data_IF_709050060565
#
_entry.id   IF_709050060565
#
_cell.length_a   1.000
_cell.length_b   1.000
_cell.length_c   1.000
_cell.angle_alpha   90.00
_cell.angle_beta   90.00
_cell.angle_gamma   90.00
#
_symmetry.space_group_name_H-M   'P 1'
#
loop_
_entity.id
_entity.type
_entity.pdbx_description
1 polymer ?
#
# COMPACT_ATOMS: atom_id res chain seq x y z
N UNK A 1 21.57 13.29 2.90
CA UNK A 1 21.01 12.13 2.59
C UNK A 1 20.51 11.65 3.89
N UNK A 2 20.89 11.21 4.61
CA UNK A 2 21.05 9.70 5.37
C UNK A 2 20.01 10.87 6.74
N UNK A 3 20.36 12.16 7.09
CA UNK A 3 19.66 12.85 8.03
C UNK A 3 18.15 13.27 7.86
N UNK A 4 17.72 13.13 6.29
CA UNK A 4 16.43 13.47 5.68
C UNK A 4 15.77 12.65 5.63
N UNK A 5 15.97 11.19 5.56
CA UNK A 5 15.50 10.13 5.84
C UNK A 5 15.16 9.31 6.99
N UNK A 6 16.20 9.84 7.90
CA UNK A 6 16.05 9.61 9.33
C UNK A 6 14.69 10.74 10.15
N UNK A 7 14.84 11.70 9.31
CA UNK A 7 13.25 12.65 10.30
C UNK A 7 12.28 12.02 9.65
N UNK A 8 12.26 11.68 8.17
CA UNK A 8 11.00 10.96 7.85
C UNK A 8 10.67 9.96 8.28
N UNK A 9 11.49 8.92 8.63
CA UNK A 9 11.62 7.66 9.48
C UNK A 9 10.97 7.95 11.01
N UNK A 10 11.04 8.88 11.40
CA UNK A 10 10.58 9.22 12.59
C UNK A 10 8.81 9.85 12.57
N UNK A 11 8.81 10.51 11.03
CA UNK A 11 7.16 11.06 11.39
C UNK A 11 6.77 9.68 10.85
N UNK A 12 6.96 8.58 10.55
CA UNK A 12 6.23 7.63 10.08
C UNK A 12 6.30 6.60 10.66
N UNK A 13 6.87 6.13 12.24
CA UNK A 13 6.78 5.27 13.30
C UNK A 13 5.49 5.01 13.52
N UNK A 14 4.58 5.22 13.64
CA UNK A 14 3.32 5.10 13.96
C UNK A 14 2.65 4.28 13.22
N UNK A 15 2.64 4.92 11.79
CA UNK A 15 1.96 4.14 10.78
C UNK A 15 2.90 2.97 10.54
N UNK A 16 3.89 3.06 10.55
CA UNK A 16 4.76 1.65 10.42
C UNK A 16 4.50 0.80 11.41
N UNK A 17 4.15 0.96 12.75
CA UNK A 17 3.79 0.00 13.87
C UNK A 17 2.36 -0.14 13.55
N UNK A 18 1.57 0.80 13.23
CA UNK A 18 0.31 -0.22 12.95
C UNK A 18 0.35 -0.90 11.97
N UNK A 19 0.73 -0.81 10.71
CA UNK A 19 0.85 -1.81 9.71
C UNK A 19 1.38 -3.02 10.59
N UNK A 20 2.82 -3.22 11.50
CA UNK A 20 3.70 -4.42 11.98
C UNK A 20 2.52 -4.64 12.88
N UNK A 21 1.69 -4.12 13.61
CA UNK A 21 0.56 -4.98 14.68
C UNK A 21 0.17 -6.13 13.53
N UNK A 22 -0.77 -4.83 12.51
CA UNK A 22 -1.40 -5.92 11.24
C UNK A 22 -0.95 -6.82 10.87
N UNK A 23 -0.12 -7.12 10.73
CA UNK A 23 0.93 -8.30 10.39
C UNK A 23 1.17 -9.21 11.16
N UNK A 24 1.34 -9.06 12.47
CA UNK A 24 1.07 -10.18 13.26
C UNK A 24 -0.59 -10.27 13.73
N UNK A 25 -1.00 -10.46 13.42
CA UNK A 25 -2.46 -10.12 13.38
C UNK A 25 -2.87 -11.36 12.34
N UNK A 26 -1.77 -11.00 10.93
CA UNK A 26 -2.05 -11.89 10.15
C UNK A 26 -1.49 -13.32 10.58
N UNK A 27 -0.02 -13.18 10.88
CA UNK A 27 0.87 -14.45 11.37
C UNK A 27 0.05 -14.92 12.55
N UNK A 28 -0.34 -14.33 13.93
CA UNK A 28 -1.22 -15.14 14.45
C UNK A 28 -2.68 -15.73 14.13
N UNK A 29 -2.92 -15.36 12.64
CA UNK A 29 -4.31 -15.85 12.20
C UNK A 29 -3.70 -17.26 11.55
N UNK A 30 -2.93 -16.61 10.79
CA UNK A 30 -2.24 -17.87 9.67
C UNK A 30 -1.47 -19.12 10.48
N UNK A 31 -0.85 -18.80 12.05
CA UNK A 31 -0.46 -19.90 13.12
C UNK A 31 -1.97 -20.74 13.47
N UNK A 32 -2.77 -20.12 13.81
CA UNK A 32 -3.91 -20.44 14.37
C UNK A 32 -4.86 -21.89 12.92
N UNK A 33 -4.91 -21.05 11.92
CA UNK A 33 -5.34 -22.22 10.86
C UNK A 33 -4.31 -23.35 10.72
N UNK A 34 -2.89 -23.20 10.95
CA UNK A 34 -2.05 -24.26 10.64
C UNK A 34 -2.68 -25.18 11.91
N UNK A 35 -3.15 -24.70 12.90
CA UNK A 35 -2.89 -25.90 13.97
C UNK A 35 -4.63 -26.15 14.48
N UNK A 36 -5.59 -25.54 13.74
CA UNK A 36 -7.17 -25.94 13.46
C UNK A 36 -7.59 -25.73 11.62
N UNK A 37 -7.12 -26.83 11.20
CA UNK A 37 -7.54 -26.94 9.63
C UNK A 37 -8.82 -26.31 9.07
N UNK A 38 -9.58 -26.56 9.50
CA UNK A 38 -11.32 -26.29 9.80
C UNK A 38 -11.48 -25.14 9.75
N UNK A 39 -10.41 -23.73 9.94
CA UNK A 39 -10.57 -22.51 10.03
C UNK A 39 -9.51 -21.74 8.52
N UNK A 40 -9.65 -22.62 7.54
CA UNK A 40 -8.29 -22.28 6.32
C UNK A 40 -8.82 -21.33 5.73
N UNK A 41 -7.98 -20.88 5.29
CA UNK A 41 -8.45 -20.05 4.25
C UNK A 41 -9.01 -18.02 4.58
N UNK A 42 -9.19 -17.98 5.90
CA UNK A 42 -8.92 -16.77 6.47
C UNK A 42 -8.32 -15.79 6.25
N UNK A 43 -7.24 -16.00 6.13
CA UNK A 43 -5.82 -15.56 5.77
C UNK A 43 -5.34 -15.07 4.39
N UNK A 44 -6.21 -15.52 3.69
CA UNK A 44 -5.83 -15.66 2.16
C UNK A 44 -7.19 -14.66 1.67
N UNK A 45 -8.24 -14.52 2.21
CA UNK A 45 -9.52 -14.05 2.10
C UNK A 45 -8.71 -12.58 2.32
N UNK A 46 -8.20 -12.24 3.66
CA UNK A 46 -8.10 -10.67 4.05
C UNK A 46 -6.57 -10.21 3.66
N UNK A 47 -5.59 -11.36 2.97
CA UNK A 47 -4.63 -10.86 2.44
C UNK A 47 -4.70 -9.62 1.78
N UNK A 48 -5.75 -9.56 1.03
CA UNK A 48 -6.11 -8.32 -0.06
C UNK A 48 -6.08 -6.80 0.88
N UNK A 49 -6.36 -7.24 2.18
CA UNK A 49 -6.95 -5.82 2.57
C UNK A 49 -5.45 -5.21 2.98
N UNK A 50 -4.07 -5.77 3.29
CA UNK A 50 -3.19 -4.96 3.60
C UNK A 50 -2.79 -3.80 2.53
N UNK A 51 -3.23 -3.95 1.22
CA UNK A 51 -2.90 -2.41 0.20
C UNK A 51 -3.75 -1.79 0.65
N UNK A 52 -5.10 -1.93 1.23
CA UNK A 52 -6.39 -1.27 1.64
C UNK A 52 -5.70 -0.69 3.02
N UNK A 53 -5.14 -1.42 3.94
CA UNK A 53 -4.66 -1.21 5.04
C UNK A 53 -3.36 0.32 4.62
N UNK A 54 -2.71 0.00 3.96
CA UNK A 54 -1.36 0.93 3.86
C UNK A 54 -2.04 2.40 2.90
N UNK A 55 -3.02 2.03 2.62
CA UNK A 55 -3.31 3.31 1.55
C UNK A 55 -3.89 4.39 2.78
N UNK A 56 -4.85 3.71 3.84
CA UNK A 56 -6.23 4.12 4.89
C UNK A 56 -5.16 4.81 5.77
N UNK A 57 -4.25 3.65 6.27
CA UNK A 57 -3.48 4.10 7.42
C UNK A 57 -2.37 4.94 7.63
N UNK A 58 -1.50 4.69 6.45
CA UNK A 58 -0.12 5.30 6.04
C UNK A 58 -0.20 6.03 5.13
N UNK A 59 -0.56 6.16 3.71
CA UNK A 59 -0.94 6.78 2.71
C UNK A 59 -1.31 8.43 3.05
N UNK A 60 -3.03 8.00 3.13
CA UNK A 60 -3.35 8.84 3.30
C UNK A 60 -3.63 9.95 3.94
N UNK A 61 -2.69 9.49 5.64
CA UNK A 61 -2.57 10.56 6.50
C UNK A 61 -1.08 11.39 6.32
N UNK A 62 0.04 10.52 5.47
CA UNK A 62 1.20 10.99 5.34
C UNK A 62 1.27 12.73 4.43
N UNK A 63 0.81 13.07 4.31
CA UNK A 63 0.80 14.50 3.58
C UNK A 63 -0.40 15.13 4.21
N UNK A 64 -1.57 14.56 4.61
CA UNK A 64 -2.51 15.40 5.17
C UNK A 64 -2.19 16.25 6.34
N UNK A 65 -1.33 15.10 7.20
CA UNK A 65 -1.70 15.35 8.82
C UNK A 65 0.00 16.41 8.55
N UNK A 66 0.84 16.19 7.45
CA UNK A 66 2.02 17.55 7.47
C UNK A 66 1.05 19.21 7.49
N UNK A 67 0.21 18.78 6.27
CA UNK A 67 -0.67 20.18 6.03
C UNK A 67 -1.78 20.66 7.24
N UNK A 68 -2.08 19.83 8.13
CA UNK A 68 -2.76 20.12 8.90
C UNK A 68 -2.28 20.55 10.17
N UNK A 69 -0.80 20.08 10.72
CA UNK A 69 -0.15 20.53 11.58
C UNK A 69 0.69 21.67 11.13
N UNK A 70 0.88 22.18 9.98
CA UNK A 70 1.60 23.31 9.15
C UNK A 70 3.05 23.01 9.26
N UNK A 71 3.65 21.63 9.81
CA UNK A 71 4.82 21.07 10.00
C UNK A 71 6.16 21.34 8.82
N UNK A 72 5.03 21.05 7.35
CA UNK A 72 5.86 21.36 6.46
C UNK A 72 6.32 22.39 6.12
N UNK A 73 5.90 23.57 6.31
CA UNK A 73 6.41 25.19 6.68
C UNK A 73 8.18 25.15 7.08
N UNK A 74 8.58 24.16 8.31
CA UNK A 74 9.59 24.07 8.90
C UNK A 74 10.61 23.53 8.06
N UNK A 75 10.04 22.02 7.26
CA UNK A 75 10.81 21.84 6.34
C UNK A 75 11.44 22.19 5.37
N UNK A 76 10.64 23.48 4.98
CA UNK A 76 10.47 24.10 3.62
C UNK A 76 11.88 25.15 3.92
N UNK A 77 11.81 26.05 4.83
CA UNK A 77 12.87 26.70 5.58
C UNK A 77 14.07 26.40 5.30
N UNK A 78 14.26 25.19 6.21
CA UNK A 78 15.39 24.87 5.98
C UNK A 78 16.50 23.86 4.82
N UNK A 79 16.62 25.14 3.79
CA UNK A 79 16.69 24.93 2.48
C UNK A 79 16.73 23.26 1.82
N UNK A 80 15.79 23.00 2.51
CA UNK A 80 15.81 21.85 1.14
C UNK A 80 14.25 21.81 0.47
N UNK A 81 14.77 21.42 -0.81
CA UNK A 81 13.38 21.69 -1.95
C UNK A 81 12.60 21.01 -1.43
N UNK A 82 11.41 21.40 -2.04
CA UNK A 82 9.61 20.31 -1.81
C UNK A 82 9.93 19.04 -2.63
N UNK A 83 10.76 18.99 -3.89
CA UNK A 83 10.79 17.72 -4.28
C UNK A 83 11.86 16.69 -3.59
N UNK A 84 12.93 17.07 -2.99
CA UNK A 84 13.95 16.30 -2.46
C UNK A 84 13.03 15.96 -0.56
N UNK A 85 12.30 16.62 -0.23
CA UNK A 85 11.35 16.24 0.93
C UNK A 85 10.26 15.79 0.64
N UNK A 86 9.60 15.83 -0.18
CA UNK A 86 8.69 14.51 -0.75
C UNK A 86 9.08 13.34 -1.61
N UNK A 87 10.50 13.36 -2.21
CA UNK A 87 11.56 12.04 -2.50
C UNK A 87 11.21 11.37 -1.08
N UNK A 88 11.88 11.76 -0.29
CA UNK A 88 12.45 11.26 1.05
C UNK A 88 11.37 10.57 1.99
N UNK A 89 10.40 11.29 2.14
CA UNK A 89 9.10 10.96 2.36
C UNK A 89 8.51 9.67 1.98
N UNK A 90 8.31 9.97 1.00
CA UNK A 90 7.97 8.25 -0.24
C UNK A 90 8.80 7.35 -0.02
N UNK A 91 10.08 7.64 -0.49
CA UNK A 91 10.76 6.50 -0.26
C UNK A 91 10.56 6.05 1.48
N UNK A 92 10.94 6.32 2.56
CA UNK A 92 10.91 5.62 3.29
C UNK A 92 9.42 4.72 3.66
N UNK A 93 8.59 5.91 2.90
CA UNK A 93 6.96 5.08 2.90
C UNK A 93 6.77 3.90 1.83
N UNK A 94 7.38 3.81 0.91
CA UNK A 94 7.46 2.85 -0.38
C UNK A 94 8.68 1.58 0.11
N UNK A 95 9.44 1.71 0.74
CA UNK A 95 10.25 1.16 1.48
C UNK A 95 9.53 0.05 2.64
N UNK A 96 9.20 0.79 3.50
CA UNK A 96 8.13 -0.09 4.37
C UNK A 96 6.95 -0.86 4.20
N UNK A 97 6.28 0.10 2.92
CA UNK A 97 4.88 -1.02 2.20
C UNK A 97 5.69 -2.18 1.57
N UNK A 98 6.41 -1.78 0.85
CA UNK A 98 7.11 -3.30 0.12
C UNK A 98 7.73 -4.55 1.26
N UNK A 99 8.02 -4.11 2.65
CA UNK A 99 8.71 -4.72 3.45
C UNK A 99 7.38 -5.43 4.09
N UNK A 100 6.49 -4.73 4.25
CA UNK A 100 5.04 -5.42 4.91
C UNK A 100 4.13 -6.14 3.80
N UNK A 101 4.11 -5.69 2.50
CA UNK A 101 4.13 -6.73 1.47
C UNK A 101 4.67 -8.08 1.28
N UNK A 102 6.17 -8.16 1.52
CA UNK A 102 7.23 -9.36 1.50
C UNK A 102 7.21 -9.92 2.82
N UNK A 103 6.89 -9.32 3.81
CA UNK A 103 6.49 -9.77 5.17
C UNK A 103 5.36 -11.12 5.16
N UNK A 104 3.89 -10.06 4.41
CA UNK A 104 3.15 -11.35 4.52
C UNK A 104 3.05 -11.68 3.30
N UNK A 105 3.96 -11.48 2.17
CA UNK A 105 3.93 -12.89 1.34
C UNK A 105 4.85 -14.50 2.07
N UNK A 106 5.88 -13.69 2.86
CA UNK A 106 6.32 -14.78 3.37
C UNK A 106 5.56 -15.80 4.44
N UNK A 107 4.68 -14.74 5.28
CA UNK A 107 3.67 -15.39 5.85
C UNK A 107 2.77 -16.45 5.77
N UNK A 108 2.19 -15.95 4.36
CA UNK A 108 1.39 -16.66 3.62
C UNK A 108 2.00 -17.99 2.68
N UNK A 109 2.89 -17.52 2.54
CA UNK A 109 4.10 -18.61 1.69
C UNK A 109 4.47 -20.10 2.89
N UNK A 110 4.38 -19.66 4.21
CA UNK A 110 4.75 -20.25 5.14
C UNK A 110 3.80 -21.19 5.66
N UNK A 111 2.79 -20.77 5.65
CA UNK A 111 1.02 -20.93 6.50
C UNK A 111 0.80 -22.18 5.87
N UNK A 112 0.70 -22.19 4.34
CA UNK A 112 -0.36 -22.83 3.60
C UNK A 112 0.42 -24.06 2.28
N UNK A 113 -0.09 -25.18 2.05
CA UNK A 113 0.06 -26.10 1.28
C UNK A 113 0.02 -25.63 0.35
N UNK A 114 1.00 -25.95 -0.81
CA UNK A 114 0.85 -25.80 -2.36
C UNK A 114 -0.53 -26.46 -2.75
N UNK A 115 -2.03 -26.28 -2.88
CA UNK A 115 -2.72 -26.67 -3.26
C UNK A 115 -2.77 -26.31 -4.45
N UNK A 116 -2.73 -27.61 -5.59
CA UNK A 116 -2.38 -27.23 -7.28
C UNK A 116 -3.55 -27.66 -7.58
N UNK A 117 -4.61 -26.60 -7.63
CA UNK A 117 -5.65 -25.95 -7.96
C UNK A 117 -5.53 -24.87 -8.69
N UNK A 118 -6.71 -24.35 -9.15
CA UNK A 118 -6.85 -23.16 -10.21
C UNK A 118 -5.71 -21.56 -9.67
N UNK A 119 -4.34 -21.48 -10.42
CA UNK A 119 -3.80 -20.34 -9.69
C UNK A 119 -4.73 -19.05 -10.18
N UNK A 120 -5.29 -19.15 -11.14
CA UNK A 120 -6.42 -18.01 -11.22
C UNK A 120 -7.76 -18.09 -10.26
N UNK A 121 -7.67 -18.56 -9.60
CA UNK A 121 -8.84 -18.31 -8.19
C UNK A 121 -8.31 -17.73 -7.40
N UNK A 122 -9.30 -16.65 -6.86
CA UNK A 122 -9.38 -15.85 -5.50
C UNK A 122 -9.31 -17.06 -4.62
N UNK A 123 -8.24 -17.15 -3.19
CA UNK A 123 -7.60 -16.03 -3.73
C UNK A 123 -6.32 -15.96 -3.56
N UNK A 124 -5.99 -17.22 -4.20
CA UNK A 124 -4.37 -17.46 -4.77
C UNK A 124 -3.64 -16.48 -5.71
N UNK A 125 -4.33 -15.81 -6.60
CA UNK A 125 -3.81 -15.01 -7.65
C UNK A 125 -3.45 -13.59 -6.84
N UNK A 126 -4.23 -13.47 -6.17
CA UNK A 126 -4.10 -11.92 -5.20
C UNK A 126 -3.10 -12.20 -3.87
N UNK A 127 -2.55 -13.21 -3.97
CA UNK A 127 -1.21 -13.24 -2.71
C UNK A 127 -0.44 -13.59 -3.01
N UNK A 128 0.19 -14.29 -4.34
CA UNK A 128 0.87 -14.77 -5.39
C UNK A 128 1.59 -13.79 -5.88
N UNK A 129 3.09 -13.80 -6.63
CA UNK A 129 3.66 -13.19 -7.77
C UNK A 129 3.66 -11.67 -7.03
N UNK A 130 3.90 -10.94 -8.37
CA UNK A 130 4.24 -9.32 -8.34
C UNK A 130 3.30 -8.53 -8.10
N UNK A 131 1.88 -9.20 -8.21
CA UNK A 131 1.01 -8.25 -8.18
C UNK A 131 0.71 -8.15 -7.24
N UNK A 132 0.82 -8.20 -5.36
CA UNK A 132 0.13 -7.66 -4.40
C UNK A 132 1.61 -7.00 -4.06
N UNK A 133 2.26 -6.12 -4.82
CA UNK A 133 3.74 -4.66 -4.48
C UNK A 133 3.46 -4.36 -5.27
N UNK A 134 2.99 -4.21 -6.64
CA UNK A 134 2.43 -3.18 -7.34
C UNK A 134 1.64 -2.75 -6.67
N UNK A 135 0.45 -3.14 -6.01
CA UNK A 135 -0.94 -3.11 -5.79
C UNK A 135 -0.70 -2.36 -4.22
N UNK A 136 0.47 -2.56 -3.51
CA UNK A 136 0.74 -1.69 -2.19
C UNK A 136 1.47 -0.80 -2.41
N UNK A 137 2.11 -0.66 -3.56
CA UNK A 137 2.56 0.75 -3.93
C UNK A 137 1.29 1.89 -4.70
N UNK A 138 0.57 0.61 -5.22
CA UNK A 138 -0.52 2.11 -6.08
C UNK A 138 -1.52 2.39 -4.92
N UNK A 139 -1.84 1.52 -3.82
CA UNK A 139 -1.92 2.37 -2.83
C UNK A 139 -1.67 2.99 -1.71
N UNK A 140 -0.64 2.70 -1.66
CA UNK A 140 0.34 4.27 -0.76
C UNK A 140 0.16 5.18 -1.64
N UNK A 141 0.31 5.67 -2.81
CA UNK A 141 0.36 6.50 -3.97
C UNK A 141 -0.69 7.42 -4.05
N UNK A 142 -1.97 6.48 -4.01
CA UNK A 142 -3.54 6.97 -3.90
C UNK A 142 -3.74 7.54 -2.27
N UNK A 143 -3.12 7.12 -1.52
CA UNK A 143 -3.58 7.78 0.01
C UNK A 143 -2.87 8.53 -0.17
N UNK A 144 -1.74 8.66 -0.50
CA UNK A 144 -0.43 10.25 -0.37
C UNK A 144 -1.19 11.57 -1.46
N UNK A 145 -1.69 11.19 -2.39
CA UNK A 145 -2.37 11.82 -3.21
C UNK A 145 -3.70 12.17 -2.73
N UNK A 146 -4.56 11.28 -2.39
CA UNK A 146 -6.00 11.74 -1.49
C UNK A 146 -5.19 13.04 -0.37
N UNK A 147 -4.25 12.49 0.09
CA UNK A 147 -4.01 13.68 0.99
C UNK A 147 -3.46 14.56 1.06
N UNK A 148 -2.89 14.68 -0.22
CA UNK A 148 -2.03 16.38 -0.86
C UNK A 148 -3.15 17.13 -1.65
N UNK A 149 -4.31 16.33 -2.17
CA UNK A 149 -5.43 17.21 -2.95
C UNK A 149 -5.94 17.67 -1.80
N UNK A 150 -6.67 16.77 -0.65
CA UNK A 150 -7.47 17.14 0.31
C UNK A 150 -6.80 18.03 1.41
N UNK A 151 -5.69 18.02 1.72
CA UNK A 151 -5.24 18.74 2.80
C UNK A 151 -5.83 17.79 4.31
N UNK A 152 -6.64 17.08 4.72
CA UNK A 152 -7.65 16.93 5.75
C UNK A 152 -7.69 15.05 5.92
N UNK A 153 -6.86 14.90 6.51
CA UNK A 153 -6.93 14.02 7.18
C UNK A 153 -8.36 13.10 7.15
N UNK A 154 -9.56 13.91 7.71
CA UNK A 154 -11.00 13.10 7.80
C UNK A 154 -11.72 12.84 6.55
N UNK A 155 -11.04 13.34 5.65
CA UNK A 155 -11.40 13.17 4.57
C UNK A 155 -11.05 12.00 3.42
N UNK A 156 -9.52 12.39 3.32
CA UNK A 156 -8.39 11.36 2.66
C UNK A 156 -8.93 10.14 3.18
N UNK A 157 -8.91 9.81 4.43
CA UNK A 157 -9.46 8.47 4.92
C UNK A 157 -10.37 7.45 4.17
N UNK A 158 -11.54 8.07 4.88
CA UNK A 158 -12.82 7.70 4.27
C UNK A 158 -12.56 7.28 2.56
N UNK A 159 -11.94 8.33 1.55
CA UNK A 159 -11.89 8.11 0.26
C UNK A 159 -10.61 7.01 0.14
N UNK A 160 -9.76 7.18 0.68
CA UNK A 160 -8.44 5.96 0.55
C UNK A 160 -9.54 4.29 0.51
N UNK A 161 -10.68 4.48 1.41
CA UNK A 161 -11.04 2.84 1.78
C UNK A 161 -12.28 2.85 0.56
N UNK A 162 -12.68 3.92 -0.01
CA UNK A 162 -13.75 3.76 -1.03
C UNK A 162 -12.85 3.23 -2.39
N UNK A 163 -11.67 4.37 -2.78
CA UNK A 163 -11.16 4.36 -3.94
C UNK A 163 -10.15 2.90 -4.08
N UNK A 164 -9.54 2.65 -3.28
CA UNK A 164 -8.88 1.16 -2.70
C UNK A 164 -9.76 -0.23 -3.38
N UNK A 165 -10.77 -0.03 -2.31
CA UNK A 165 -11.97 -1.02 -2.67
C UNK A 165 -12.87 -1.42 -3.90
N UNK A 166 -12.78 0.18 -4.67
CA UNK A 166 -13.63 0.03 -6.27
C UNK A 166 -12.44 -0.27 -6.86
N UNK A 167 -11.21 0.18 -6.63
CA UNK A 167 -9.88 -0.36 -8.00
C UNK A 167 -9.13 -2.06 -7.44
N UNK A 168 -10.21 -2.63 -6.46
CA UNK A 168 -9.83 -4.20 -6.24
C UNK A 168 -11.24 -4.71 -6.96
N UNK A 169 -11.89 -4.14 -6.72
CA UNK A 169 -13.22 -4.58 -7.35
C UNK A 169 -13.11 -4.95 -8.73
N UNK A 170 -12.59 -3.31 -9.35
CA UNK A 170 -12.31 -3.09 -11.00
C UNK A 170 -11.19 -4.19 -11.65
N UNK A 171 -10.18 -4.47 -10.85
CA UNK A 171 -9.22 -5.24 -11.06
C UNK A 171 -9.75 -6.77 -11.44
N UNK A 172 -10.78 -7.21 -10.58
CA UNK A 172 -11.65 -8.66 -10.15
C UNK A 172 -12.55 -8.56 -11.18
N UNK A 173 -13.00 -7.61 -11.89
CA UNK A 173 -14.19 -7.57 -13.35
C UNK A 173 -13.36 -7.17 -14.11
N UNK A 174 -12.04 -7.04 -14.32
CA UNK A 174 -11.34 -7.06 -16.15
C UNK A 174 -10.64 -7.92 -16.15
N UNK A 175 -9.95 -8.66 -14.62
CA UNK A 175 -9.04 -9.65 -14.86
C UNK A 175 -10.41 -10.70 -15.80
N UNK A 176 -11.51 -10.89 -14.84
CA UNK A 176 -12.33 -11.84 -15.80
C UNK A 176 -12.87 -11.64 -17.15
N UNK A 177 -12.55 -10.58 -18.06
CA UNK A 177 -12.50 -10.56 -19.58
C UNK A 177 -11.75 -10.59 -20.05
N UNK A 178 -10.25 -10.84 -19.75
CA UNK A 178 -8.89 -11.46 -20.10
C UNK A 178 -8.93 -12.81 -20.50
N UNK A 179 -8.40 -13.63 -20.74
CA UNK A 179 -8.35 -14.88 -20.85
C UNK A 179 -7.12 -15.20 -20.98
N UNK A 180 -5.76 -14.14 -20.26
CA UNK A 180 -4.75 -14.63 -20.32
C UNK A 180 -3.80 -15.38 -19.63
N UNK A 181 -2.96 -16.14 -19.96
CA UNK A 181 -2.33 -16.95 -18.94
C UNK A 181 -2.00 -15.98 -17.46
N UNK A 182 -1.60 -16.88 -16.40
CA UNK A 182 -1.46 -16.42 -14.75
C UNK A 182 -0.40 -15.61 -14.76
N UNK A 183 0.65 -15.83 -15.63
CA UNK A 183 2.30 -15.03 -15.78
C UNK A 183 2.30 -13.79 -16.37
N UNK A 184 1.35 -13.74 -17.46
CA UNK A 184 1.17 -12.79 -18.38
C UNK A 184 0.31 -11.81 -17.30
N UNK A 185 -0.94 -12.57 -17.02
CA UNK A 185 -1.85 -11.85 -16.57
C UNK A 185 -1.20 -10.50 -15.29
N UNK A 186 -0.51 -11.35 -14.11
CA UNK A 186 0.37 -10.92 -13.30
C UNK A 186 1.08 -10.01 -13.75
N UNK A 187 2.48 -9.88 -14.69
CA UNK A 187 2.65 -9.05 -15.03
C UNK A 187 1.83 -7.49 -15.30
N UNK A 188 0.46 -8.08 -16.24
CA UNK A 188 0.57 -6.67 -16.86
C UNK A 188 -0.49 -5.57 -15.81
N UNK A 189 -1.48 -6.80 -15.10
CA UNK A 189 -1.63 -6.54 -13.85
C UNK A 189 -0.43 -5.36 -12.94
N UNK A 190 0.44 -5.23 -12.51
CA UNK A 190 1.17 -5.10 -12.07
C UNK A 190 1.77 -3.94 -12.68
N UNK A 191 2.22 -3.78 -13.52
CA UNK A 191 2.57 -2.57 -15.06
C UNK A 191 1.50 -2.08 -14.78
N UNK A 192 0.50 -2.14 -14.88
CA UNK A 192 -1.19 -1.23 -14.80
C UNK A 192 -1.21 -0.64 -13.12
N UNK A 193 -0.67 -0.83 -12.29
CA UNK A 193 -0.51 -0.35 -11.13
C UNK A 193 0.92 0.16 -10.68
N UNK A 194 1.86 -0.12 -11.26
CA UNK A 194 3.27 0.39 -10.99
C UNK A 194 2.98 2.24 -12.12
N UNK A 195 2.59 2.16 -12.85
CA UNK A 195 1.66 3.05 -13.98
C UNK A 195 0.74 4.28 -13.37
N UNK A 196 0.03 3.36 -12.65
CA UNK A 196 -0.76 4.24 -11.79
C UNK A 196 -0.45 5.57 -10.89
N UNK A 197 0.70 4.03 -10.23
CA UNK A 197 1.60 4.79 -8.77
C UNK A 197 2.39 5.69 -9.50
N UNK A 198 2.73 5.73 -10.45
CA UNK A 198 3.61 7.16 -11.29
C UNK A 198 2.59 8.20 -11.24
N UNK A 199 1.81 8.02 -12.04
CA UNK A 199 1.01 8.80 -12.06
C UNK A 199 -0.04 9.91 -10.96
N UNK A 200 -0.33 8.93 -9.45
CA UNK A 200 -0.52 9.27 -9.02
C UNK A 200 0.34 10.39 -8.00
N UNK A 201 1.28 9.58 -7.91
CA UNK A 201 2.79 10.73 -7.60
C UNK A 201 3.09 11.26 -7.81
N UNK A 202 2.53 11.67 -9.23
CA UNK A 202 3.08 13.29 -10.29
C UNK A 202 2.10 13.86 -9.79
N UNK A 203 0.48 14.01 -9.27
CA UNK A 203 -0.52 14.13 -8.99
C UNK A 203 -0.55 14.77 -7.47
N UNK A 204 0.30 13.63 -6.19
CA UNK A 204 0.75 14.66 -5.47
C UNK A 204 1.50 15.70 -5.60
N UNK A 205 2.97 15.61 -6.08
CA UNK A 205 3.84 16.55 -6.07
C UNK A 205 3.16 17.35 -7.02
N UNK A 206 2.69 17.74 -8.11
CA UNK A 206 1.73 18.74 -8.76
C UNK A 206 0.79 19.59 -7.76
N UNK A 207 -0.04 19.38 -6.86
CA UNK A 207 -0.68 19.26 -5.58
C UNK A 207 -0.08 20.15 -4.73
N UNK A 208 0.98 19.81 -3.93
CA UNK A 208 1.90 19.91 -3.25
C UNK A 208 2.53 21.56 -3.86
N UNK A 209 2.83 21.01 -4.96
CA UNK A 209 3.91 22.42 -6.01
C UNK A 209 2.84 23.88 -6.24
N UNK A 210 1.71 23.69 -6.12
CA UNK A 210 0.72 24.87 -6.58
C UNK A 210 -0.03 25.37 -5.94
N UNK A 211 -0.14 24.80 -4.62
CA UNK A 211 -0.86 25.42 -3.37
C UNK A 211 -0.06 25.96 -2.39
N UNK A 212 1.39 26.58 -2.68
CA UNK A 212 2.15 27.02 -1.53
C UNK A 212 3.17 28.23 -2.36
#
# INVERSE_FOLDING_TARGET
MSGLLWVAWRGQRAQAAAIAALLLLYGVAATVERLEPDLTGLTFQLAGFLAGAICLIWGAPLIAREFEAGTYKLAWTQSLSRGRWLAAVLAVAAAGALTATAALAAVLTWSLPDTGGNPMAWPYYESHGPVPYGRSLFALALGVALGAVTRHTRIAMPLSVLLVGAGQLAGRALRGRFDLPFWTMQWTETAAYLALTLALTGIAYLAIRHRA
#
